data_IF_258101823027
#
_entry.id   IF_258101823027
#
_cell.length_a   1.000
_cell.length_b   1.000
_cell.length_c   1.000
_cell.angle_alpha   90.00
_cell.angle_beta   90.00
_cell.angle_gamma   90.00
#
_symmetry.space_group_name_H-M   'P 1'
#
loop_
_entity.id
_entity.type
_entity.pdbx_description
1 polymer ?
#
# COMPACT_ATOMS: atom_id res chain seq x y z
N UNK A 1 -13.28 -13.21 30.48
CA UNK A 1 -14.20 -13.72 29.68
C UNK A 1 -13.00 -13.98 28.32
N UNK A 2 -12.22 -15.53 27.79
CA UNK A 2 -11.42 -15.94 27.34
C UNK A 2 -11.82 -15.64 25.78
N UNK A 3 -11.45 -14.63 24.83
CA UNK A 3 -11.31 -14.27 23.61
C UNK A 3 -10.91 -15.79 23.26
N UNK A 4 -11.73 -16.85 22.80
CA UNK A 4 -10.70 -17.88 21.81
C UNK A 4 -11.09 -17.25 20.10
N UNK A 5 -10.11 -16.71 20.01
CA UNK A 5 -9.40 -16.26 19.13
C UNK A 5 -9.07 -17.46 17.85
N UNK A 6 -10.52 -17.81 17.07
CA UNK A 6 -10.67 -19.01 16.47
C UNK A 6 -9.80 -18.48 15.01
N UNK A 7 -9.06 -19.22 14.51
CA UNK A 7 -8.33 -19.09 12.98
C UNK A 7 -9.16 -20.07 11.97
N UNK A 8 -10.05 -19.19 11.52
CA UNK A 8 -10.71 -19.97 10.41
C UNK A 8 -9.47 -20.35 9.22
N UNK A 9 -9.36 -21.86 9.53
CA UNK A 9 -8.08 -22.14 8.44
C UNK A 9 -8.79 -22.18 7.17
N UNK A 10 -10.13 -22.14 6.83
CA UNK A 10 -10.66 -21.67 4.98
C UNK A 10 -10.15 -20.87 4.25
N UNK A 11 -10.21 -19.57 5.18
CA UNK A 11 -9.85 -18.43 4.81
C UNK A 11 -8.37 -18.44 4.55
N UNK A 12 -7.63 -19.03 5.02
CA UNK A 12 -5.99 -18.81 5.03
C UNK A 12 -5.34 -19.66 4.09
N UNK A 13 -6.07 -20.72 4.03
CA UNK A 13 -5.56 -22.07 2.98
C UNK A 13 -6.05 -21.47 1.30
N UNK A 14 -6.59 -20.34 1.10
CA UNK A 14 -5.99 -20.07 -0.65
C UNK A 14 -4.80 -19.35 -0.37
N UNK A 15 -4.81 -18.72 0.60
CA UNK A 15 -3.31 -17.57 0.70
C UNK A 15 -1.84 -18.52 1.08
N UNK A 16 -2.15 -19.44 1.99
CA UNK A 16 -0.81 -20.15 1.62
C UNK A 16 -0.58 -21.13 0.85
N UNK A 17 -1.44 -21.44 0.22
CA UNK A 17 -1.25 -23.07 -0.90
C UNK A 17 -0.49 -22.01 -2.07
N UNK A 18 -0.90 -20.55 -2.65
CA UNK A 18 -0.62 -19.73 -3.46
C UNK A 18 1.02 -19.40 -3.07
N UNK A 19 0.97 -19.15 -1.53
CA UNK A 19 2.63 -18.54 -1.34
C UNK A 19 3.36 -19.89 -1.04
N UNK A 20 3.12 -21.54 -0.74
CA UNK A 20 3.37 -22.34 -1.16
C UNK A 20 3.72 -22.55 -2.47
N UNK A 21 2.67 -22.43 -3.64
CA UNK A 21 2.66 -22.73 -4.76
C UNK A 21 4.02 -22.14 -5.41
N UNK A 22 4.19 -20.06 -5.23
CA UNK A 22 4.77 -19.72 -5.56
C UNK A 22 6.45 -19.92 -5.08
N UNK A 23 6.66 -20.31 -3.99
CA UNK A 23 7.99 -20.95 -3.40
C UNK A 23 8.42 -21.96 -4.41
N UNK A 24 7.65 -22.79 -5.04
CA UNK A 24 8.22 -24.20 -5.56
C UNK A 24 8.74 -23.53 -6.59
N UNK A 25 8.12 -22.42 -7.20
CA UNK A 25 8.12 -21.95 -8.61
C UNK A 25 8.99 -20.84 -8.87
N UNK A 26 10.31 -21.04 -8.26
CA UNK A 26 11.70 -20.03 -8.53
C UNK A 26 11.74 -19.10 -9.87
N UNK A 27 10.94 -19.38 -10.69
CA UNK A 27 11.12 -18.90 -11.94
C UNK A 27 10.77 -17.56 -12.70
N UNK A 28 9.32 -17.31 -11.96
CA UNK A 28 8.35 -16.14 -12.93
C UNK A 28 7.89 -14.88 -11.93
N UNK A 29 8.22 -14.04 -12.02
CA UNK A 29 7.96 -12.59 -11.39
C UNK A 29 7.43 -12.22 -10.08
N UNK A 30 8.78 -11.72 -10.07
CA UNK A 30 9.14 -11.38 -8.44
C UNK A 30 8.07 -10.14 -8.24
N UNK A 31 6.92 -10.01 -8.76
CA UNK A 31 5.52 -8.59 -8.34
C UNK A 31 4.68 -9.76 -7.91
N UNK A 32 4.15 -10.93 -8.20
CA UNK A 32 2.88 -11.46 -7.16
C UNK A 32 3.71 -12.14 -6.04
N UNK A 33 4.92 -13.06 -5.98
CA UNK A 33 4.91 -13.38 -5.11
C UNK A 33 4.69 -12.36 -3.74
N UNK A 34 5.43 -11.39 -4.05
CA UNK A 34 5.86 -9.95 -2.66
C UNK A 34 4.24 -9.84 -2.28
N UNK A 35 2.98 -9.90 -3.17
CA UNK A 35 1.77 -9.55 -2.98
C UNK A 35 1.24 -10.39 -2.04
N UNK A 36 1.40 -11.70 -2.52
CA UNK A 36 0.36 -12.64 -1.85
C UNK A 36 1.20 -13.08 -0.34
N UNK A 37 2.73 -12.96 -0.13
CA UNK A 37 3.40 -12.98 1.14
C UNK A 37 3.01 -11.49 1.95
N UNK A 38 2.84 -10.34 1.19
CA UNK A 38 2.26 -9.34 2.35
C UNK A 38 0.91 -9.64 2.88
N UNK A 39 -0.17 -10.20 1.68
CA UNK A 39 -1.53 -10.52 1.74
C UNK A 39 -1.26 -11.57 3.44
N UNK A 40 -0.71 -12.56 2.97
CA UNK A 40 -0.70 -13.56 4.26
C UNK A 40 -0.42 -12.58 5.70
N UNK A 41 1.03 -11.91 5.25
CA UNK A 41 1.76 -11.17 6.71
C UNK A 41 0.43 -10.16 7.26
N UNK A 42 -0.08 -9.54 6.20
CA UNK A 42 -1.43 -8.63 6.60
C UNK A 42 -2.94 -9.11 7.66
N UNK A 43 -2.84 -10.34 7.25
CA UNK A 43 -4.37 -11.18 7.74
C UNK A 43 -3.83 -11.37 8.95
N UNK A 44 -2.70 -12.12 8.80
CA UNK A 44 -2.02 -12.74 10.33
C UNK A 44 -1.91 -11.97 11.52
N UNK A 45 -1.25 -10.71 10.97
CA UNK A 45 -1.17 -9.36 11.52
C UNK A 45 -2.37 -8.95 12.25
N UNK A 46 -3.24 -8.44 11.42
CA UNK A 46 -4.47 -7.49 11.89
C UNK A 46 -5.52 -8.79 12.51
N UNK A 47 -5.70 -9.87 11.94
CA UNK A 47 -7.00 -11.29 12.68
C UNK A 47 -6.49 -12.15 13.84
N UNK A 48 -5.15 -12.24 13.78
CA UNK A 48 -4.77 -13.12 15.06
C UNK A 48 -3.81 -12.52 15.68
N UNK A 49 -2.57 -11.85 15.73
CA UNK A 49 -1.65 -10.99 16.24
C UNK A 49 -2.44 -9.92 17.10
N UNK A 50 -2.59 -9.13 16.86
CA UNK A 50 -3.31 -7.35 17.48
C UNK A 50 -4.06 -8.52 18.12
N UNK A 51 -5.65 -8.40 17.81
CA UNK A 51 -6.60 -9.08 18.57
C UNK A 51 -5.93 -10.05 20.04
N UNK A 52 -5.21 -11.05 19.74
CA UNK A 52 -4.44 -11.66 20.60
C UNK A 52 -3.41 -10.99 21.91
N UNK A 53 -2.54 -9.80 21.39
CA UNK A 53 -2.13 -8.87 22.21
C UNK A 53 -2.58 -8.26 23.08
N UNK A 54 -3.92 -7.44 22.13
CA UNK A 54 -4.83 -6.76 22.68
C UNK A 54 -5.21 -7.76 24.54
N UNK A 55 -5.80 -8.94 24.24
CA UNK A 55 -6.77 -9.58 25.38
C UNK A 55 -5.46 -10.28 25.85
N UNK A 56 -4.31 -10.37 25.86
CA UNK A 56 -3.08 -10.56 26.40
C UNK A 56 -3.18 -9.81 27.67
N UNK A 57 -3.12 -8.61 27.41
CA UNK A 57 -2.64 -7.33 27.92
C UNK A 57 -3.95 -7.02 28.86
N UNK A 58 -4.76 -7.00 28.57
CA UNK A 58 -6.25 -6.81 29.10
C UNK A 58 -6.06 -7.94 30.35
N UNK A 59 -6.15 -9.26 30.12
CA UNK A 59 -5.96 -10.32 31.35
C UNK A 59 -4.86 -10.09 32.10
N UNK A 60 -3.43 -9.41 31.81
CA UNK A 60 -2.64 -9.14 32.55
C UNK A 60 -2.93 -7.97 33.71
N UNK A 61 -3.57 -7.43 33.45
CA UNK A 61 -4.50 -5.86 33.74
C UNK A 61 -3.35 -4.75 33.17
N UNK A 62 -2.44 -5.01 32.23
CA UNK A 62 -1.82 -3.64 31.50
C UNK A 62 -2.34 -2.96 30.80
N UNK A 63 -2.00 -2.09 30.54
CA UNK A 63 -2.88 -1.12 29.50
C UNK A 63 -2.51 -1.61 27.79
N UNK A 64 -3.79 -1.40 27.34
CA UNK A 64 -3.47 -2.05 25.60
C UNK A 64 -2.21 -1.44 24.98
N UNK A 65 -1.76 -2.41 24.35
CA UNK A 65 -0.25 -1.46 23.32
C UNK A 65 -0.47 -0.65 23.01
N UNK A 66 0.28 1.11 23.22
CA UNK A 66 0.03 1.77 21.96
C UNK A 66 0.28 1.63 20.67
N UNK A 67 -1.28 1.58 20.24
CA UNK A 67 -1.12 1.60 18.62
C UNK A 67 -2.45 2.42 17.59
N UNK A 68 -1.67 2.99 16.97
CA UNK A 68 -2.59 3.79 15.58
C UNK A 68 -3.88 3.27 15.68
N UNK A 69 -4.10 2.05 15.77
CA UNK A 69 -5.78 1.77 15.69
C UNK A 69 -6.36 1.35 17.03
N UNK A 70 -5.84 2.30 17.96
CA UNK A 70 -6.65 2.81 19.12
C UNK A 70 -7.20 4.12 19.17
N UNK A 71 -6.47 4.65 18.47
CA UNK A 71 -7.25 6.17 18.30
C UNK A 71 -8.60 6.24 17.76
N UNK A 72 -9.64 6.90 18.06
CA UNK A 72 -10.47 7.37 17.26
C UNK A 72 -10.75 7.75 15.82
N UNK A 73 -12.16 7.25 15.10
CA UNK A 73 -11.86 6.78 13.69
C UNK A 73 -11.16 8.60 12.67
N UNK A 74 -11.46 9.80 13.98
CA UNK A 74 -11.63 11.22 13.22
C UNK A 74 -10.24 11.40 13.31
N UNK A 75 -9.47 11.08 14.59
CA UNK A 75 -7.77 11.22 14.55
C UNK A 75 -7.24 10.10 13.38
N UNK A 76 -7.62 9.19 13.31
CA UNK A 76 -7.08 8.48 12.23
C UNK A 76 -6.65 9.00 10.92
N UNK A 77 -8.35 9.19 10.16
CA UNK A 77 -8.51 10.44 9.66
C UNK A 77 -7.56 11.40 9.24
N UNK A 78 -7.76 12.48 10.44
CA UNK A 78 -6.49 13.36 10.38
C UNK A 78 -5.60 13.14 10.03
N UNK A 79 -4.71 12.26 10.76
CA UNK A 79 -3.77 11.47 10.32
C UNK A 79 -3.27 11.39 8.95
N UNK A 80 -4.12 10.52 7.98
CA UNK A 80 -4.22 10.31 7.12
C UNK A 80 -4.20 11.71 6.16
N UNK A 81 -5.09 12.47 6.37
CA UNK A 81 -4.95 14.10 5.82
C UNK A 81 -3.75 15.26 5.87
N UNK A 82 -3.24 14.72 6.93
CA UNK A 82 -1.70 15.39 7.09
C UNK A 82 -1.00 14.82 6.34
N UNK A 83 -0.93 13.40 5.59
CA UNK A 83 0.43 12.18 5.19
C UNK A 83 0.02 13.09 3.03
N UNK A 84 0.98 13.07 3.32
CA UNK A 84 1.25 12.92 1.44
C UNK A 84 0.37 11.90 0.55
N UNK A 85 -0.13 11.76 -0.51
CA UNK A 85 -0.69 10.81 -0.98
C UNK A 85 -0.03 10.05 -1.40
N UNK A 86 1.11 9.35 -1.92
CA UNK A 86 1.96 8.74 -1.48
C UNK A 86 2.23 7.42 -0.32
N UNK A 87 2.19 8.36 0.63
CA UNK A 87 2.12 7.45 2.04
C UNK A 87 0.94 7.61 2.57
N UNK A 88 0.08 8.03 1.89
CA UNK A 88 -1.95 7.28 2.40
C UNK A 88 -1.75 6.11 1.69
N UNK A 89 -1.05 5.92 0.49
CA UNK A 89 -1.11 4.60 -0.39
C UNK A 89 -0.37 3.54 0.56
N UNK A 90 0.71 3.97 0.86
CA UNK A 90 1.46 2.91 2.32
C UNK A 90 0.38 2.29 2.56
N UNK A 91 -0.41 3.37 3.77
CA UNK A 91 -0.70 2.79 5.26
C UNK A 91 -2.35 2.41 4.69
N UNK A 92 -2.60 2.40 3.27
CA UNK A 92 -3.87 1.33 2.78
C UNK A 92 -3.41 0.17 2.75
N UNK A 93 -1.88 -0.22 2.98
CA UNK A 93 -1.43 -1.41 2.52
C UNK A 93 -1.57 -2.48 3.89
N UNK A 94 -0.92 -1.44 5.18
CA UNK A 94 -0.77 -1.71 6.26
C UNK A 94 -1.88 -2.58 7.36
N UNK A 95 -3.19 -2.45 6.72
CA UNK A 95 -4.28 -3.21 7.55
C UNK A 95 -5.57 -2.90 7.12
N UNK A 96 -6.71 -3.77 7.07
CA UNK A 96 -7.92 -3.25 6.50
C UNK A 96 -8.82 -2.28 7.08
N UNK A 97 -8.55 -1.78 7.99
CA UNK A 97 -8.76 -0.50 8.46
C UNK A 97 -8.01 0.88 8.18
N UNK A 98 -7.58 0.59 7.89
CA UNK A 98 -6.49 1.94 7.06
C UNK A 98 -6.77 1.81 5.89
N UNK A 99 -6.93 0.24 4.89
CA UNK A 99 -7.49 0.43 3.38
C UNK A 99 -8.64 1.25 3.92
N UNK A 100 -9.46 0.64 4.41
CA UNK A 100 -10.99 1.73 4.49
C UNK A 100 -11.04 2.87 4.37
N UNK A 101 -10.08 3.38 5.21
CA UNK A 101 -9.89 4.97 5.80
C UNK A 101 -9.30 5.58 4.17
N UNK A 102 -8.27 4.99 3.81
CA UNK A 102 -7.68 5.47 2.32
C UNK A 102 -8.67 5.34 1.47
N UNK A 103 -10.22 4.84 1.37
CA UNK A 103 -10.87 4.46 0.22
C UNK A 103 -11.69 5.67 0.11
N UNK A 104 -11.61 6.89 1.39
CA UNK A 104 -12.52 7.83 1.04
C UNK A 104 -11.98 8.43 -0.10
N UNK A 105 -13.28 9.02 -1.02
CA UNK A 105 -12.94 9.79 -2.11
C UNK A 105 -12.55 11.28 -2.09
N UNK A 106 -13.04 11.85 -1.32
CA UNK A 106 -13.11 13.12 -0.38
C UNK A 106 -11.35 13.27 -0.27
N UNK A 107 -10.81 12.22 0.72
CA UNK A 107 -9.15 12.21 0.98
C UNK A 107 -8.53 12.53 -0.27
N UNK A 108 -9.11 11.84 -1.33
CA UNK A 108 -8.29 12.03 -2.87
C UNK A 108 -8.40 13.37 -3.67
N UNK A 109 -9.83 13.66 -3.28
CA UNK A 109 -10.25 15.16 -3.99
C UNK A 109 -9.02 16.69 -3.12
N UNK A 110 -9.14 15.80 -1.90
CA UNK A 110 -8.04 17.16 -1.25
C UNK A 110 -6.98 16.67 -1.57
N UNK A 111 -6.15 15.56 -1.80
CA UNK A 111 -4.81 15.14 -1.95
C UNK A 111 -4.98 15.62 -3.46
N UNK A 112 -5.93 16.04 -4.68
CA UNK A 112 -5.26 16.09 -5.99
C UNK A 112 -5.03 17.58 -6.05
N UNK A 113 -5.71 18.06 -5.28
CA UNK A 113 -5.76 19.98 -5.27
C UNK A 113 -4.85 20.37 -4.12
N UNK A 114 -4.67 19.37 -3.09
CA UNK A 114 -3.14 19.92 -2.49
C UNK A 114 -1.85 19.83 -3.13
N UNK A 115 -1.49 18.41 -4.06
CA UNK A 115 0.20 18.23 -5.04
C UNK A 115 -0.52 17.89 -5.78
N UNK A 116 -1.49 18.23 -6.59
CA UNK A 116 -1.28 18.54 -8.13
C UNK A 116 -1.50 19.71 -8.60
N UNK A 117 -0.41 20.83 -8.00
CA UNK A 117 -0.48 21.90 -8.85
C UNK A 117 0.06 22.02 -10.08
N UNK A 118 -0.83 22.93 -10.82
CA UNK A 118 -1.00 23.00 -12.75
C UNK A 118 -1.52 22.11 -13.16
N UNK A 119 -2.72 20.78 -12.30
CA UNK A 119 -3.56 20.26 -13.18
C UNK A 119 -4.75 20.93 -13.06
N UNK A 120 -5.61 21.23 -14.56
CA UNK A 120 -6.80 21.46 -14.34
C UNK A 120 -7.89 20.64 -13.69
N UNK A 121 -8.11 19.97 -12.05
CA UNK A 121 -8.61 19.81 -10.92
C UNK A 121 -10.16 19.98 -11.33
N UNK A 122 -9.84 21.23 -10.94
CA UNK A 122 -11.16 22.24 -10.68
C UNK A 122 -12.12 21.70 -11.98
N UNK A 123 -11.85 21.73 -13.15
CA UNK A 123 -12.56 21.65 -14.08
C UNK A 123 -13.26 20.25 -13.94
N UNK A 124 -12.89 18.76 -13.77
CA UNK A 124 -13.84 17.74 -13.60
C UNK A 124 -15.35 18.11 -12.42
N UNK A 125 -16.37 17.68 -13.10
CA UNK A 125 -17.54 18.00 -12.52
C UNK A 125 -18.37 16.43 -12.68
N UNK A 126 -19.17 16.49 -11.28
CA UNK A 126 -19.76 15.05 -11.34
C UNK A 126 -18.92 13.85 -10.40
N UNK A 127 -19.59 12.64 -10.71
CA UNK A 127 -18.90 11.37 -9.82
C UNK A 127 -17.39 11.20 -10.84
N UNK A 128 -16.38 11.65 -9.25
CA UNK A 128 -15.01 11.35 -10.28
C UNK A 128 -14.63 10.68 -9.02
N UNK A 129 -13.97 9.24 -9.55
CA UNK A 129 -12.95 8.65 -9.06
C UNK A 129 -11.34 9.38 -8.87
N UNK A 130 -11.55 10.14 -7.64
CA UNK A 130 -10.23 10.63 -7.65
C UNK A 130 -8.74 10.02 -7.41
N UNK A 131 -9.08 9.11 -6.28
CA UNK A 131 -8.11 8.22 -6.25
C UNK A 131 -7.44 7.28 -7.51
N UNK A 132 -8.03 7.28 -8.75
CA UNK A 132 -7.65 6.89 -9.62
C UNK A 132 -6.92 8.03 -10.60
N UNK A 133 -7.93 9.29 -10.35
CA UNK A 133 -7.01 10.06 -10.79
C UNK A 133 -5.57 10.59 -10.00
N UNK A 134 -5.55 10.64 -8.56
CA UNK A 134 -4.55 10.53 -8.12
C UNK A 134 -3.53 9.68 -8.72
N UNK A 135 -3.77 8.57 -8.72
CA UNK A 135 -2.81 7.50 -9.21
C UNK A 135 -2.33 7.62 -10.18
N UNK A 136 -3.22 8.28 -11.30
CA UNK A 136 -2.71 8.56 -12.78
C UNK A 136 -1.53 9.54 -12.79
N UNK A 137 -1.82 11.05 -12.22
CA UNK A 137 -1.00 11.64 -12.29
C UNK A 137 0.30 11.55 -11.04
N UNK A 138 0.34 10.66 -10.30
CA UNK A 138 1.60 10.31 -9.54
C UNK A 138 2.29 10.03 -10.16
N UNK A 139 1.90 8.91 -11.08
CA UNK A 139 2.62 7.58 -12.57
C UNK A 139 3.26 8.65 -13.15
N UNK A 140 2.61 9.84 -13.83
CA UNK A 140 3.42 10.33 -14.41
C UNK A 140 4.43 11.41 -13.92
N UNK A 141 4.34 11.67 -12.90
CA UNK A 141 5.28 12.99 -12.24
C UNK A 141 6.28 11.83 -11.90
N UNK A 142 6.14 10.76 -11.67
CA UNK A 142 7.28 9.70 -10.91
C UNK A 142 8.36 9.27 -12.27
N UNK A 143 7.74 9.42 -13.58
CA UNK A 143 8.04 9.01 -14.34
C UNK A 143 9.10 10.07 -15.07
N UNK A 144 9.09 11.46 -14.98
CA UNK A 144 9.09 12.99 -14.96
C UNK A 144 10.38 12.92 -14.20
N UNK A 145 10.40 12.74 -13.01
CA UNK A 145 11.15 12.74 -11.80
C UNK A 145 12.39 11.76 -12.12
N UNK A 146 11.91 10.54 -13.09
CA UNK A 146 13.31 9.79 -13.04
C UNK A 146 13.69 10.17 -14.27
N UNK A 147 13.27 10.75 -15.66
CA UNK A 147 13.33 11.36 -16.51
C UNK A 147 14.36 12.00 -16.01
N UNK A 148 14.37 12.99 -15.00
CA UNK A 148 15.23 14.24 -14.89
C UNK A 148 16.39 13.60 -14.01
N UNK A 149 16.11 12.73 -13.24
CA UNK A 149 17.10 12.06 -12.74
C UNK A 149 18.35 11.31 -13.50
N UNK A 150 17.88 10.56 -14.49
CA UNK A 150 18.66 10.02 -15.81
C UNK A 150 18.59 10.56 -16.62
N UNK A 151 18.98 11.46 -16.97
CA UNK A 151 18.61 12.69 -18.77
C UNK A 151 19.29 11.18 -19.99
N UNK A 152 18.24 11.39 -20.66
CA UNK A 152 18.38 10.21 -21.71
C UNK A 152 19.85 9.98 -22.43
N UNK A 153 21.28 9.58 -22.10
CA UNK A 153 22.46 9.19 -22.61
C UNK A 153 22.05 9.62 -23.89
N UNK A 154 22.64 11.41 -24.22
CA UNK A 154 22.75 11.73 -25.37
C UNK A 154 23.60 9.84 -26.55
N UNK A 155 23.10 9.62 -27.39
CA UNK A 155 24.04 8.73 -28.09
C UNK A 155 25.07 9.31 -28.58
N UNK A 156 26.04 9.63 -28.21
CA UNK A 156 27.42 9.48 -28.86
C UNK A 156 27.59 7.77 -28.87
N UNK A 157 28.34 7.99 -30.08
CA UNK A 157 28.46 6.66 -30.89
C UNK A 157 28.79 5.72 -29.91
N UNK A 158 28.50 4.10 -30.48
CA UNK A 158 29.05 3.24 -29.75
C UNK A 158 29.95 2.40 -29.76
N UNK A 159 31.32 2.45 -29.01
CA UNK A 159 31.90 2.37 -28.70
C UNK A 159 32.41 1.57 -27.03
N UNK A 160 31.26 1.73 -26.39
CA UNK A 160 32.16 0.39 -24.97
C UNK A 160 30.85 0.00 -24.39
N UNK A 161 30.63 -1.66 -24.31
CA UNK A 161 29.71 -2.06 -23.07
C UNK A 161 29.95 -1.73 -21.67
N UNK A 162 28.63 -0.87 -21.31
CA UNK A 162 28.42 -0.65 -19.92
C UNK A 162 28.31 -1.78 -18.91
N UNK A 163 29.12 -2.66 -17.80
CA UNK A 163 28.76 -3.61 -17.44
C UNK A 163 28.56 -3.39 -15.72
N UNK A 164 27.31 -3.27 -15.74
CA UNK A 164 26.92 -2.31 -14.10
C UNK A 164 25.25 -2.96 -14.46
N UNK A 165 25.31 -4.29 -13.70
CA UNK A 165 23.77 -4.28 -13.54
C UNK A 165 22.79 -3.42 -12.84
N UNK A 166 22.00 -3.27 -13.05
CA UNK A 166 20.52 -2.10 -12.69
C UNK A 166 19.74 -2.86 -11.19
N UNK A 167 20.49 -1.69 -9.99
CA UNK A 167 19.67 -2.56 -8.93
C UNK A 167 18.52 -1.14 -8.86
N UNK A 168 17.29 -1.90 -9.19
CA UNK A 168 16.18 -1.56 -9.46
C UNK A 168 15.11 -2.61 -9.13
N UNK A 169 14.70 -2.81 -7.77
CA UNK A 169 13.44 -3.47 -7.55
C UNK A 169 13.09 -2.90 -5.74
N UNK A 170 12.44 -1.73 -5.82
CA UNK A 170 11.47 -1.10 -4.59
C UNK A 170 10.05 -1.15 -5.66
N UNK A 171 9.28 -2.26 -5.34
CA UNK A 171 8.29 -1.98 -5.34
C UNK A 171 7.21 -0.87 -5.12
N UNK A 172 6.43 -0.17 -5.84
CA UNK A 172 5.66 0.68 -5.51
C UNK A 172 4.49 0.88 -4.90
N UNK A 173 3.55 1.59 -3.50
CA UNK A 173 2.33 1.08 -3.47
C UNK A 173 1.24 1.47 -4.48
N UNK A 174 1.10 1.81 -6.14
CA UNK A 174 0.71 2.45 -6.63
C UNK A 174 0.71 1.15 -7.85
N UNK A 175 1.42 0.09 -7.59
CA UNK A 175 1.43 -1.29 -8.47
C UNK A 175 0.50 -1.86 -8.25
N UNK A 176 0.27 -1.78 -6.73
CA UNK A 176 -0.34 -3.16 -6.05
C UNK A 176 -2.73 -2.09 -6.02
N UNK A 177 -2.53 -1.78 -6.76
CA UNK A 177 -4.15 -0.94 -6.91
C UNK A 177 -4.37 -1.31 -8.58
N UNK A 178 -4.45 -2.71 -8.57
CA UNK A 178 -5.84 -3.31 -9.72
C UNK A 178 -6.81 -3.11 -9.51
N UNK A 179 -7.95 -3.26 -10.28
CA UNK A 179 -9.15 -2.96 -10.26
C UNK A 179 -9.83 -4.03 -9.02
N UNK A 180 -10.40 -3.34 -8.41
CA UNK A 180 -11.37 -3.57 -7.03
C UNK A 180 -12.33 -4.31 -7.83
N UNK A 181 -12.61 -5.65 -7.86
CA UNK A 181 -14.05 -6.06 -8.08
C UNK A 181 -14.40 -6.27 -6.72
#
# INVERSE_FOLDING_TARGET
>A
RVHMTSLDKSRFLPVIDLVVDTLKFEKQGSSSYYREVFMLWRMVKDELVIPLLIGLCDKAGLESPPCLMLLPTELKLKILELLPGVSIGYMACVCTEMRYLASDNDLWEHKCLEEGKGCLWKLYTGDVDWKRKFASFWRRKRLDLLARRNPPIKKSNPRFPTLFPDRRDRREPFDRFGPSD
#
